data_IF_653091174954
#
_entry.id   IF_653091174954
#
_cell.length_a   1.000
_cell.length_b   1.000
_cell.length_c   1.000
_cell.angle_alpha   90.00
_cell.angle_beta   90.00
_cell.angle_gamma   90.00
#
_symmetry.space_group_name_H-M   'P 1'
#
loop_
_entity.id
_entity.type
_entity.pdbx_description
1 polymer ?
#
# COMPACT_ATOMS: atom_id res chain seq x y z
N UNK A 1 7.15 20.52 -9.24
CA UNK A 1 7.40 19.72 -7.67
C UNK A 1 8.17 21.72 -6.96
N UNK A 2 7.23 22.69 -6.35
CA UNK A 2 8.40 23.60 -5.55
C UNK A 2 8.19 23.15 -4.20
N UNK A 3 9.51 22.86 -3.62
CA UNK A 3 9.75 22.76 -2.18
C UNK A 3 9.44 23.97 -1.39
N UNK A 4 8.25 23.74 -0.54
CA UNK A 4 8.55 24.92 0.56
C UNK A 4 9.02 24.03 2.20
N UNK A 5 10.02 25.33 1.60
CA UNK A 5 10.78 25.22 3.20
C UNK A 5 10.96 25.96 4.17
N UNK A 6 9.39 26.59 3.95
CA UNK A 6 9.47 27.71 4.97
C UNK A 6 7.88 26.65 5.84
N UNK A 7 7.63 25.77 5.72
CA UNK A 7 6.22 25.51 6.61
C UNK A 7 6.83 24.66 7.46
N UNK A 8 6.25 24.71 8.59
CA UNK A 8 7.04 23.88 9.77
C UNK A 8 6.33 22.79 10.01
N UNK A 9 6.92 21.46 10.95
CA UNK A 9 6.24 20.19 10.99
C UNK A 9 5.29 19.80 11.17
N UNK A 10 4.31 20.67 12.51
CA UNK A 10 3.30 20.89 12.88
C UNK A 10 2.34 21.22 11.96
N UNK A 11 2.60 22.60 11.08
CA UNK A 11 1.53 23.10 10.10
C UNK A 11 1.98 21.55 8.67
N UNK A 12 2.45 21.01 8.64
CA UNK A 12 3.05 20.27 7.31
C UNK A 12 1.49 19.25 7.70
N UNK A 13 1.80 18.40 9.41
CA UNK A 13 0.96 17.81 9.78
C UNK A 13 -0.57 17.42 9.67
N UNK A 14 -0.76 19.13 10.17
CA UNK A 14 -2.22 19.66 9.98
C UNK A 14 -2.69 19.50 8.53
N UNK A 15 -1.85 19.86 7.61
CA UNK A 15 -2.16 20.17 6.04
C UNK A 15 -2.18 18.62 5.43
N UNK A 16 -1.47 17.79 5.70
CA UNK A 16 -1.85 16.52 5.52
C UNK A 16 -2.61 15.68 6.35
N UNK A 17 -3.39 15.97 7.42
CA UNK A 17 -4.69 15.67 8.21
C UNK A 17 -5.89 15.97 7.07
N UNK A 18 -5.48 17.17 6.51
CA UNK A 18 -6.39 17.78 6.22
C UNK A 18 -7.11 17.10 4.88
N UNK A 19 -5.81 16.96 4.33
CA UNK A 19 -5.81 16.09 2.91
C UNK A 19 -5.98 14.57 2.52
N UNK A 20 -5.22 14.05 3.48
CA UNK A 20 -6.00 12.83 3.78
C UNK A 20 -7.45 12.70 4.18
N UNK A 21 -7.88 13.34 4.99
CA UNK A 21 -9.11 13.26 5.26
C UNK A 21 -10.18 13.61 4.18
N UNK A 22 -10.46 14.61 3.38
CA UNK A 22 -10.78 14.78 1.92
C UNK A 22 -10.42 13.86 0.99
N UNK A 23 -9.16 13.43 0.58
CA UNK A 23 -9.10 12.32 -0.51
C UNK A 23 -9.54 10.90 0.26
N UNK A 24 -9.77 10.36 0.84
CA UNK A 24 -10.33 9.34 1.80
C UNK A 24 -11.98 9.35 1.36
N UNK A 25 -12.40 10.64 2.19
CA UNK A 25 -14.06 11.11 2.31
C UNK A 25 -14.43 10.84 0.97
N UNK A 26 -14.08 11.84 0.02
CA UNK A 26 -14.77 11.81 -1.11
C UNK A 26 -14.61 10.16 -2.27
N UNK A 27 -13.72 9.51 -1.75
CA UNK A 27 -13.91 7.99 -2.21
C UNK A 27 -14.83 6.83 -1.48
N UNK A 28 -15.59 7.66 -0.56
CA UNK A 28 -16.59 6.94 0.31
C UNK A 28 -17.67 7.25 -0.23
N UNK A 29 -18.12 8.07 -1.25
CA UNK A 29 -18.88 7.94 -2.14
C UNK A 29 -19.79 6.85 -2.68
N UNK A 30 -19.97 6.00 -2.50
CA UNK A 30 -20.32 4.85 -3.13
C UNK A 30 -21.76 4.29 -2.90
N UNK A 31 -22.31 3.95 -3.68
CA UNK A 31 -23.78 3.00 -3.75
C UNK A 31 -23.77 1.99 -3.91
N UNK A 32 -22.33 1.12 -3.50
CA UNK A 32 -22.22 -0.45 -3.70
C UNK A 32 -21.76 -0.64 -2.34
N UNK A 33 -21.25 -2.02 -1.85
CA UNK A 33 -20.60 -2.25 -0.51
C UNK A 33 -19.14 -1.44 -0.61
N UNK A 34 -17.90 -0.90 -0.22
CA UNK A 34 -16.92 -0.76 0.02
C UNK A 34 -16.15 -1.26 1.11
N UNK A 35 -14.62 -1.60 0.62
CA UNK A 35 -13.65 -2.03 1.72
C UNK A 35 -12.19 -1.44 1.80
N UNK A 36 -11.38 -1.92 2.22
CA UNK A 36 -10.18 -1.77 1.67
C UNK A 36 -9.26 -3.25 1.47
N UNK A 37 -8.28 -3.02 0.87
CA UNK A 37 -7.13 -4.08 1.34
C UNK A 37 -6.27 -3.40 2.37
N UNK A 38 -5.56 -4.37 3.17
CA UNK A 38 -4.90 -4.17 4.44
C UNK A 38 -4.06 -4.94 4.67
N UNK A 39 -2.47 -4.58 4.45
CA UNK A 39 -0.77 -5.52 4.94
C UNK A 39 -0.55 -5.22 5.78
N UNK A 40 -1.18 -3.98 6.96
CA UNK A 40 -0.71 -3.90 8.04
C UNK A 40 1.11 -2.64 7.95
N UNK A 41 1.23 -2.58 6.70
CA UNK A 41 1.84 -1.55 6.35
C UNK A 41 1.22 -0.34 6.81
N UNK A 42 1.95 0.79 6.85
CA UNK A 42 1.95 2.67 7.42
C UNK A 42 0.54 2.95 6.40
N UNK A 43 0.81 2.94 4.89
CA UNK A 43 0.10 3.24 3.80
C UNK A 43 -1.15 2.95 3.90
N UNK A 44 -1.47 1.60 4.07
CA UNK A 44 -2.73 1.07 3.67
C UNK A 44 -3.43 0.99 4.87
N UNK A 45 -2.99 1.41 6.19
CA UNK A 45 -3.07 1.17 7.79
C UNK A 45 -4.05 2.46 7.76
N UNK A 46 -2.99 3.72 7.33
CA UNK A 46 -3.16 5.08 7.28
C UNK A 46 -5.07 5.40 6.38
N UNK A 47 -5.10 4.76 5.14
CA UNK A 47 -6.51 4.48 4.34
C UNK A 47 -7.17 3.98 5.17
N UNK A 48 -6.98 3.08 5.81
CA UNK A 48 -8.44 2.09 6.78
C UNK A 48 -8.68 3.12 7.80
N UNK A 49 -7.41 4.08 8.30
CA UNK A 49 -7.57 4.79 9.94
C UNK A 49 -9.06 5.96 9.57
N UNK A 50 -8.17 6.52 8.25
CA UNK A 50 -9.70 7.60 7.50
C UNK A 50 -10.58 7.20 7.36
N UNK A 51 -10.79 6.28 6.91
CA UNK A 51 -11.99 5.38 6.31
C UNK A 51 -12.92 5.19 7.91
N UNK A 52 -12.58 4.58 8.88
CA UNK A 52 -12.59 4.32 10.32
C UNK A 52 -13.39 5.59 10.84
N UNK A 53 -12.51 6.63 10.78
CA UNK A 53 -13.15 8.11 11.63
C UNK A 53 -14.28 8.96 10.34
N UNK A 54 -14.26 8.30 9.26
CA UNK A 54 -15.36 9.05 8.45
C UNK A 54 -16.70 8.17 8.20
N UNK A 55 -16.62 6.77 8.61
CA UNK A 55 -17.89 5.85 8.36
C UNK A 55 -18.43 5.55 10.14
N UNK A 56 -19.47 5.67 10.28
CA UNK A 56 -20.20 5.16 11.49
C UNK A 56 -20.30 4.02 11.54
N UNK A 57 -19.30 2.80 10.54
CA UNK A 57 -19.54 1.38 10.93
C UNK A 57 -17.92 0.72 10.75
N UNK A 58 -17.92 -0.34 11.06
CA UNK A 58 -16.83 -0.86 10.78
C UNK A 58 -16.11 -0.92 9.30
N UNK A 59 -15.00 -0.83 8.92
CA UNK A 59 -14.72 -1.39 7.60
C UNK A 59 -14.63 -3.11 7.11
N UNK A 60 -15.42 -3.30 6.04
CA UNK A 60 -14.63 -4.81 5.32
C UNK A 60 -13.05 -4.81 5.55
N UNK A 61 -12.10 -5.20 5.58
CA UNK A 61 -11.00 -5.36 5.11
C UNK A 61 -10.21 -6.50 4.82
N UNK A 62 -9.25 -6.65 3.87
CA UNK A 62 -9.02 -7.77 3.41
C UNK A 62 -7.34 -7.73 3.32
N UNK A 63 -7.12 -9.33 3.82
CA UNK A 63 -5.48 -9.20 3.54
C UNK A 63 -5.27 -10.64 2.65
N UNK A 64 -3.96 -10.86 1.91
CA UNK A 64 -3.68 -11.99 1.25
C UNK A 64 -2.49 -12.47 2.16
N UNK A 65 -2.09 -13.75 2.61
CA UNK A 65 -0.97 -14.38 2.97
C UNK A 65 -0.44 -15.64 1.73
N UNK A 66 0.32 -16.06 2.55
CA UNK A 66 0.93 -17.53 1.75
C UNK A 66 1.53 -18.29 2.92
N UNK A 67 1.71 -19.76 2.61
CA UNK A 67 2.16 -20.45 3.44
C UNK A 67 3.44 -20.23 4.41
N UNK A 68 4.01 -20.62 5.38
CA UNK A 68 5.10 -20.55 5.65
C UNK A 68 5.14 -18.94 6.38
N UNK A 69 6.45 -18.88 7.36
CA UNK A 69 7.04 -17.53 7.60
C UNK A 69 8.20 -17.17 6.78
N UNK A 70 7.70 -15.92 5.81
CA UNK A 70 8.32 -15.48 4.65
C UNK A 70 8.08 -14.19 5.06
N UNK A 71 9.55 -12.97 4.26
CA UNK A 71 9.24 -11.54 4.32
C UNK A 71 8.12 -11.29 3.63
N UNK A 72 7.49 -12.01 3.06
CA UNK A 72 6.35 -11.64 2.38
C UNK A 72 4.81 -11.86 2.62
N UNK A 73 4.79 -12.04 3.96
CA UNK A 73 3.71 -12.72 4.30
C UNK A 73 3.66 -11.16 5.67
N UNK A 74 2.40 -11.03 5.45
CA UNK A 74 2.42 -9.03 5.88
C UNK A 74 0.93 -10.06 7.14
N UNK A 75 -0.13 -10.64 7.13
CA UNK A 75 -0.96 -10.99 7.74
C UNK A 75 -0.95 -10.89 9.12
N UNK A 76 0.48 -11.17 10.17
CA UNK A 76 -0.11 -11.05 11.52
C UNK A 76 0.35 -9.37 11.43
N UNK A 77 1.05 -8.34 10.68
CA UNK A 77 1.12 -6.92 10.72
C UNK A 77 -0.72 -6.72 10.72
N UNK A 78 -1.12 -7.04 9.61
CA UNK A 78 -2.49 -6.78 9.10
C UNK A 78 -3.58 -6.93 9.82
N UNK A 79 -3.26 -8.12 10.89
CA UNK A 79 -4.16 -8.67 12.24
C UNK A 79 -3.92 -7.45 13.21
N UNK A 80 -2.54 -7.07 13.40
CA UNK A 80 -2.56 -6.03 14.57
C UNK A 80 -2.95 -4.31 14.51
N UNK A 81 -2.98 -4.09 12.75
CA UNK A 81 -3.89 -3.08 12.16
C UNK A 81 -5.02 -2.96 12.32
N UNK A 82 -5.84 -4.40 12.00
CA UNK A 82 -7.33 -4.80 12.27
C UNK A 82 -7.87 -4.62 13.51
N UNK A 83 -6.94 -5.37 14.28
CA UNK A 83 -7.43 -5.16 16.07
C UNK A 83 -7.34 -4.22 16.41
N UNK A 84 -6.24 -2.68 15.99
CA UNK A 84 -6.39 -1.72 16.55
C UNK A 84 -7.47 -0.84 16.27
N UNK A 85 -7.41 -1.08 14.77
CA UNK A 85 -8.37 -0.25 13.91
C UNK A 85 -10.08 -0.22 14.04
N UNK A 86 -10.05 -1.78 14.71
CA UNK A 86 -11.78 -2.50 14.72
C UNK A 86 -12.14 -2.65 13.83
N UNK A 87 -11.44 -3.09 12.23
CA UNK A 87 -12.31 -3.40 11.13
C UNK A 87 -12.91 -4.75 11.10
N UNK A 88 -13.63 -4.90 9.88
CA UNK A 88 -13.93 -6.44 10.35
C UNK A 88 -13.00 -7.13 9.05
N UNK A 89 -12.33 -7.99 9.41
CA UNK A 89 -11.12 -8.32 9.04
C UNK A 89 -11.13 -9.74 7.95
N UNK A 90 -10.98 -9.54 6.73
CA UNK A 90 -10.78 -11.04 6.10
C UNK A 90 -9.60 -11.66 5.41
N UNK A 91 -9.02 -13.16 6.17
CA UNK A 91 -7.56 -13.43 5.17
C UNK A 91 -7.98 -14.51 4.59
N UNK A 92 -7.07 -14.40 3.58
CA UNK A 92 -6.98 -15.49 2.60
C UNK A 92 -5.44 -15.63 2.57
N UNK A 93 -5.28 -17.25 2.88
CA UNK A 93 -4.13 -18.04 2.94
C UNK A 93 -3.98 -18.79 1.47
N UNK A 94 -3.23 -18.60 0.35
CA UNK A 94 -3.28 -18.96 -0.40
C UNK A 94 -2.01 -19.59 -0.92
N UNK A 95 -1.48 -20.58 -1.71
CA UNK A 95 -0.40 -21.43 -2.76
C UNK A 95 -0.67 -20.91 -3.83
N UNK A 96 -0.22 -19.60 -4.44
CA UNK A 96 -0.52 -19.58 -6.11
C UNK A 96 0.28 -20.11 -7.27
N UNK A 97 -0.72 -20.90 -8.01
CA UNK A 97 0.08 -21.12 -9.41
C UNK A 97 0.10 -20.09 -10.23
N UNK A 98 1.21 -19.20 -10.10
CA UNK A 98 1.57 -17.94 -10.97
C UNK A 98 1.25 -18.32 -12.48
N UNK A 99 1.47 -19.43 -12.47
CA UNK A 99 2.27 -19.81 -14.20
C UNK A 99 0.34 -19.95 -14.73
N UNK A 100 -0.25 -20.92 -13.60
CA UNK A 100 -1.58 -21.02 -13.96
C UNK A 100 -2.61 -20.32 -14.60
N UNK A 101 -2.48 -18.95 -13.37
CA UNK A 101 -2.90 -17.53 -13.47
C UNK A 101 -2.56 -16.99 -14.17
N UNK A 102 -1.58 -16.88 -15.27
CA UNK A 102 -1.19 -15.69 -16.19
C UNK A 102 -2.34 -15.81 -16.70
N UNK A 103 -3.27 -16.46 -17.83
CA UNK A 103 -3.84 -16.36 -18.92
C UNK A 103 -5.65 -15.81 -18.59
N UNK A 104 -5.66 -15.96 -16.96
CA UNK A 104 -6.85 -15.34 -16.68
C UNK A 104 -6.70 -13.72 -16.40
N UNK A 105 -5.42 -13.26 -15.42
CA UNK A 105 -4.84 -12.23 -15.18
C UNK A 105 -4.55 -11.13 -16.75
N UNK A 106 -4.42 -11.42 -17.67
CA UNK A 106 -4.05 -11.23 -18.61
C UNK A 106 -5.08 -10.61 -19.72
N UNK A 107 -6.77 -10.98 -19.13
CA UNK A 107 -7.75 -11.05 -19.25
C UNK A 107 -8.31 -9.24 -19.23
N UNK A 108 -7.77 -8.99 -17.99
CA UNK A 108 -7.79 -7.46 -16.98
C UNK A 108 -6.72 -6.71 -17.51
N UNK A 109 -5.51 -6.93 -17.88
CA UNK A 109 -4.71 -5.95 -18.40
C UNK A 109 -4.83 -5.64 -19.87
N UNK A 110 -4.55 -4.40 -19.86
CA UNK A 110 -4.99 -3.88 -20.94
C UNK A 110 -3.20 -3.83 -21.96
N UNK A 111 -1.99 -4.01 -21.24
CA UNK A 111 -1.05 -4.22 -21.97
C UNK A 111 -0.16 -5.41 -20.76
N UNK A 112 1.10 -5.92 -21.49
CA UNK A 112 1.62 -6.79 -20.43
C UNK A 112 2.47 -6.08 -19.11
N UNK A 113 2.33 -6.67 -17.99
CA UNK A 113 2.56 -6.02 -17.07
C UNK A 113 4.07 -6.65 -16.25
N UNK A 114 5.15 -6.33 -16.08
CA UNK A 114 6.03 -6.98 -15.28
C UNK A 114 5.94 -6.74 -13.87
N UNK A 115 4.87 -6.23 -13.21
CA UNK A 115 4.96 -6.45 -11.86
C UNK A 115 4.33 -8.00 -11.11
N UNK A 116 5.47 -7.95 -9.89
CA UNK A 116 4.98 -9.48 -9.67
C UNK A 116 4.04 -9.45 -8.74
N UNK A 117 3.29 -8.48 -8.12
CA UNK A 117 2.28 -7.92 -7.45
C UNK A 117 1.17 -8.25 -7.85
N UNK A 118 0.80 -8.32 -9.39
CA UNK A 118 -0.30 -8.31 -10.32
C UNK A 118 -0.95 -9.97 -9.63
N UNK A 119 0.29 -10.82 -9.39
CA UNK A 119 -0.47 -12.12 -8.93
C UNK A 119 -1.53 -11.94 -7.64
N UNK A 120 -0.85 -11.21 -6.45
CA UNK A 120 -1.22 -11.57 -4.85
C UNK A 120 -2.68 -10.27 -5.01
N UNK A 121 -2.39 -9.91 -5.33
CA UNK A 121 -3.66 -8.38 -6.08
C UNK A 121 -4.87 -8.81 -6.83
N UNK A 122 -4.77 -9.76 -7.79
CA UNK A 122 -5.96 -10.65 -8.79
C UNK A 122 -6.61 -11.07 -7.56
N UNK A 123 -5.84 -12.17 -6.77
CA UNK A 123 -6.55 -13.10 -5.63
C UNK A 123 -7.06 -12.27 -4.76
N UNK A 124 -6.57 -11.58 -4.37
CA UNK A 124 -7.15 -10.55 -2.97
C UNK A 124 -8.13 -9.63 -3.81
N UNK A 125 -8.24 -9.42 -5.14
CA UNK A 125 -9.50 -8.33 -5.32
C UNK A 125 -10.54 -9.55 -6.02
N UNK A 126 -10.16 -10.68 -6.44
CA UNK A 126 -11.66 -11.94 -6.25
C UNK A 126 -11.62 -12.56 -4.91
N UNK A 127 -11.04 -12.20 -3.89
CA UNK A 127 -11.76 -12.68 -2.38
C UNK A 127 -12.84 -11.58 -2.06
N UNK A 128 -11.90 -10.56 -2.18
CA UNK A 128 -12.79 -9.13 -2.18
C UNK A 128 -14.05 -9.19 -2.54
N UNK A 129 -14.07 -9.20 -3.55
CA UNK A 129 -15.07 -9.19 -4.08
C UNK A 129 -16.53 -10.21 -4.07
N UNK A 130 -16.27 -11.35 -3.16
CA UNK A 130 -17.56 -11.95 -2.35
C UNK A 130 -18.14 -10.99 -1.16
N UNK A 131 -17.95 -10.04 -0.98
CA UNK A 131 -17.78 -9.03 0.33
C UNK A 131 -18.28 -8.12 0.03
N UNK A 132 -17.19 -7.43 -1.11
CA UNK A 132 -17.43 -5.64 -1.60
C UNK A 132 -17.18 -5.91 -2.82
N UNK A 133 -17.43 -4.46 -3.62
CA UNK A 133 -17.60 -4.23 -5.39
C UNK A 133 -16.51 -3.17 -5.47
N UNK A 134 -15.94 -2.49 -3.99
CA UNK A 134 -14.63 -1.53 -3.90
C UNK A 134 -14.18 -1.54 -3.38
N UNK A 135 -12.93 -1.50 -3.43
CA UNK A 135 -11.54 -1.63 -2.41
C UNK A 135 -10.93 -0.40 -2.65
N UNK A 136 -10.81 0.38 -1.34
CA UNK A 136 -9.65 0.93 -1.22
C UNK A 136 -7.93 0.33 -0.67
N UNK A 137 -6.81 0.91 -1.44
CA UNK A 137 -5.85 0.59 -1.20
C UNK A 137 -4.96 1.57 -1.01
N UNK A 138 -3.55 0.86 -0.59
CA UNK A 138 -2.42 2.11 0.01
C UNK A 138 -1.46 2.74 -1.47
N UNK A 139 -1.87 2.04 -2.37
CA UNK A 139 -1.33 2.91 -3.72
C UNK A 139 -1.14 4.32 -3.48
N UNK A 140 0.44 4.34 -3.87
CA UNK A 140 0.87 5.90 -3.81
C UNK A 140 1.69 6.47 -3.00
N UNK A 141 1.71 5.68 -1.44
CA UNK A 141 2.17 5.80 -0.61
C UNK A 141 3.53 5.99 -0.58
N UNK A 142 4.00 4.96 -1.12
CA UNK A 142 5.65 4.92 -1.21
C UNK A 142 6.38 6.15 -2.34
N UNK A 143 5.34 6.37 -3.40
CA UNK A 143 5.62 7.32 -4.09
C UNK A 143 5.59 8.64 -3.42
N UNK A 144 4.79 9.02 -2.68
CA UNK A 144 4.57 10.41 -1.88
C UNK A 144 5.83 10.89 -0.57
N UNK A 145 5.74 9.46 -0.26
CA UNK A 145 6.55 9.67 1.18
C UNK A 145 7.63 8.86 1.37
N UNK A 146 8.54 8.19 -0.22
CA UNK A 146 9.53 7.81 -0.56
C UNK A 146 9.57 6.42 0.12
N UNK A 147 8.93 5.64 0.57
CA UNK A 147 8.68 4.17 1.43
C UNK A 147 9.75 3.17 0.54
N UNK A 148 9.65 3.39 -0.85
CA UNK A 148 10.16 2.39 -1.29
C UNK A 148 12.16 2.24 -0.47
N UNK A 149 12.80 0.87 -0.36
CA UNK A 149 13.87 0.59 -0.37
C UNK A 149 14.78 1.13 -1.58
N UNK A 150 14.29 0.93 -2.68
CA UNK A 150 15.63 1.22 -3.83
C UNK A 150 15.96 2.71 -3.37
N UNK A 151 14.94 3.97 -2.47
CA UNK A 151 15.39 5.00 -2.73
C UNK A 151 16.50 5.44 -1.60
N UNK A 152 17.13 4.21 -0.51
CA UNK A 152 18.41 4.49 0.00
C UNK A 152 19.42 3.97 -0.43
N UNK A 153 19.63 3.08 -1.75
CA UNK A 153 20.52 3.12 -2.51
C UNK A 153 21.10 4.22 -3.61
N UNK A 154 19.75 5.08 -3.96
CA UNK A 154 19.83 6.32 -4.74
C UNK A 154 20.37 7.00 -4.07
N UNK A 155 20.34 7.60 -2.61
CA UNK A 155 20.50 8.12 -1.77
C UNK A 155 22.12 8.29 -2.04
N UNK A 156 22.55 6.95 -1.79
CA UNK A 156 23.82 6.38 -1.03
C UNK A 156 25.05 6.83 -2.68
N UNK A 157 24.20 6.33 -3.97
CA UNK A 157 25.36 6.89 -5.32
C UNK A 157 25.23 8.17 -4.97
N UNK A 158 23.57 9.13 -4.98
CA UNK A 158 24.32 10.78 -4.80
C UNK A 158 25.28 11.07 -3.67
N UNK A 159 25.41 10.67 -2.88
CA UNK A 159 26.37 10.96 -1.75
C UNK A 159 27.95 10.61 -2.57
N UNK A 160 28.11 9.43 -3.28
CA UNK A 160 29.31 8.93 -3.68
C UNK A 160 29.47 9.61 -4.74
N UNK A 161 28.58 9.93 -5.60
CA UNK A 161 28.93 11.01 -6.89
C UNK A 161 29.43 12.72 -6.19
N UNK A 162 29.37 12.95 -5.18
CA UNK A 162 29.52 13.87 -4.41
C UNK A 162 31.08 13.63 -3.69
N UNK A 163 31.86 12.93 -4.03
CA UNK A 163 33.22 12.37 -3.49
C UNK A 163 34.16 12.80 -4.88
N UNK A 164 34.90 13.28 -3.93
CA UNK A 164 36.51 13.45 -4.69
C UNK A 164 36.75 12.48 -5.26
N UNK A 165 37.44 12.66 -7.03
CA UNK A 165 37.39 11.43 -7.80
C UNK A 165 38.34 10.85 -7.08
N UNK A 166 39.48 11.21 -6.33
CA UNK A 166 40.64 10.31 -6.07
C UNK A 166 40.23 9.20 -4.88
N UNK A 167 38.81 9.83 -4.19
CA UNK A 167 38.58 9.00 -3.37
C UNK A 167 37.36 7.93 -3.58
N UNK A 168 36.93 8.22 -5.26
CA UNK A 168 35.79 7.63 -5.25
C UNK A 168 36.57 6.29 -5.95
N UNK A 169 38.19 6.32 -6.82
CA UNK A 169 38.67 5.16 -7.01
C UNK A 169 39.63 4.58 -6.45
N UNK A 170 39.32 4.93 -4.90
CA UNK A 170 39.72 3.68 -3.86
C UNK A 170 39.00 3.15 -3.33
N UNK A 171 37.54 3.29 -3.93
CA UNK A 171 36.85 2.43 -3.17
C UNK A 171 35.98 1.19 -3.72
N UNK A 172 36.81 1.33 -5.49
CA UNK A 172 35.88 0.02 -6.15
C UNK A 172 37.55 -1.20 -6.53
#
# INVERSE_FOLDING_TARGET
>A
YTEDTSITEPDALEQLDELLTDAVGIRLMSEVPLGAFLSGGIDSSMVVAYMMKALDRPVETFSIGFPGEGPFNELNDARVAAAHLKTEHHELVVEPDAVGLMPDIMKYLDEPMGDSSVVPTYLLSQFARDHVTVSLAGDGGDELFAGYDRYKPAQAALMYDRLPELLRKGLI
#
